data_IF_953945867070
#
_entry.id   IF_953945867070
#
_cell.length_a   1.000
_cell.length_b   1.000
_cell.length_c   1.000
_cell.angle_alpha   90.00
_cell.angle_beta   90.00
_cell.angle_gamma   90.00
#
_symmetry.space_group_name_H-M   'P 1'
#
loop_
_entity.id
_entity.type
_entity.pdbx_description
1 polymer ?
#
# COMPACT_ATOMS: atom_id res chain seq x y z
N UNK A 1 -12.37 -10.54 -13.39
CA UNK A 1 -11.68 -11.17 -12.39
C UNK A 1 -11.52 -10.31 -10.92
N UNK A 2 -12.07 -11.51 -10.37
CA UNK A 2 -12.51 -11.09 -9.20
C UNK A 2 -11.07 -11.09 -8.21
N UNK A 3 -11.18 -10.89 -6.85
CA UNK A 3 -9.97 -10.71 -6.01
C UNK A 3 -9.65 -12.25 -5.61
N UNK A 4 -8.89 -12.95 -5.33
CA UNK A 4 -8.82 -14.58 -4.92
C UNK A 4 -7.98 -14.13 -3.79
N UNK A 5 -7.73 -15.26 -2.86
CA UNK A 5 -7.33 -15.53 -1.62
C UNK A 5 -5.34 -15.66 -1.90
N UNK A 6 -4.64 -15.18 -1.11
CA UNK A 6 -3.00 -14.83 -1.74
C UNK A 6 -2.84 -16.15 -0.96
N UNK A 7 -3.45 -17.16 -0.39
CA UNK A 7 -2.68 -18.24 0.63
C UNK A 7 -3.33 -19.46 -0.27
N UNK A 8 -4.60 -19.60 -0.53
CA UNK A 8 -5.66 -20.96 -0.88
C UNK A 8 -5.95 -20.84 -2.35
N UNK A 9 -5.71 -19.56 -3.31
CA UNK A 9 -6.82 -19.18 -4.41
C UNK A 9 -8.33 -19.15 -4.37
N UNK A 10 -8.64 -19.42 -3.00
CA UNK A 10 -10.39 -18.87 -2.75
C UNK A 10 -10.80 -17.95 -3.47
N UNK A 11 -11.97 -17.87 -3.64
CA UNK A 11 -12.92 -16.66 -4.25
C UNK A 11 -13.49 -16.16 -3.07
N UNK A 12 -13.96 -16.92 -2.22
CA UNK A 12 -15.32 -16.25 -1.29
C UNK A 12 -14.42 -15.73 -0.09
N UNK A 13 -14.42 -14.04 -0.56
CA UNK A 13 -13.56 -13.05 0.12
C UNK A 13 -14.59 -11.80 0.75
N UNK A 14 -14.54 -11.88 2.17
CA UNK A 14 -15.14 -10.80 2.54
C UNK A 14 -14.36 -9.43 3.50
N UNK A 15 -15.04 -8.47 3.18
CA UNK A 15 -14.35 -7.44 4.28
C UNK A 15 -14.35 -7.82 5.25
N UNK A 16 -13.44 -7.28 5.93
CA UNK A 16 -13.16 -7.91 7.81
C UNK A 16 -12.65 -6.79 8.48
N UNK A 17 -13.60 -5.85 8.13
CA UNK A 17 -12.37 -4.47 8.75
C UNK A 17 -11.40 -3.67 8.23
N UNK A 18 -10.55 -3.28 8.42
CA UNK A 18 -9.12 -1.90 7.60
C UNK A 18 -8.11 -2.36 9.09
N UNK A 19 -7.32 -2.28 8.44
CA UNK A 19 -5.46 -2.55 8.84
C UNK A 19 -4.88 -0.97 9.25
N UNK A 20 -4.77 -0.23 9.36
CA UNK A 20 -4.19 1.31 9.95
C UNK A 20 -2.69 0.92 10.20
N UNK A 21 -1.69 2.22 9.46
CA UNK A 21 -0.68 2.59 9.87
C UNK A 21 -0.84 4.29 10.24
N UNK A 22 0.72 4.91 10.27
CA UNK A 22 0.80 6.60 10.67
C UNK A 22 -0.31 7.18 9.61
N UNK A 23 -0.02 6.66 8.02
CA UNK A 23 -0.38 7.16 7.15
C UNK A 23 -1.12 6.55 6.24
N UNK A 24 -1.54 4.97 6.29
CA UNK A 24 -2.32 4.54 5.37
C UNK A 24 -3.32 3.84 6.18
N UNK A 25 -4.31 3.65 5.62
CA UNK A 25 -5.65 3.12 6.01
C UNK A 25 -5.97 1.78 4.84
N UNK A 26 -5.67 0.25 5.02
CA UNK A 26 -6.10 -0.25 3.97
C UNK A 26 -6.99 -1.45 3.84
N UNK A 27 -8.26 -1.71 3.51
CA UNK A 27 -8.85 -2.66 3.48
C UNK A 27 -8.26 -4.32 3.79
N UNK A 28 -9.58 -4.43 4.94
CA UNK A 28 -8.48 -6.29 5.14
C UNK A 28 -9.71 -6.58 4.78
N UNK A 29 -9.26 -8.21 4.26
CA UNK A 29 -9.98 -9.13 3.63
C UNK A 29 -9.95 -10.53 4.38
N UNK A 30 -10.87 -11.32 4.59
CA UNK A 30 -10.84 -12.36 4.84
C UNK A 30 -11.54 -13.36 3.87
N UNK A 31 -10.83 -14.46 3.92
CA UNK A 31 -11.22 -15.60 2.70
C UNK A 31 -12.04 -16.58 3.75
N UNK A 32 -13.11 -16.95 3.25
CA UNK A 32 -14.17 -18.08 4.13
C UNK A 32 -13.39 -19.74 4.05
N UNK A 33 -12.96 -19.56 2.76
CA UNK A 33 -12.21 -21.10 2.80
C UNK A 33 -10.88 -20.86 3.46
N UNK A 34 -10.08 -20.21 3.93
CA UNK A 34 -9.07 -21.17 4.36
C UNK A 34 -8.90 -20.24 5.88
N UNK A 35 -10.08 -19.18 5.43
CA UNK A 35 -10.21 -18.20 7.01
C UNK A 35 -9.31 -17.49 7.42
N UNK A 36 -8.03 -17.42 6.45
CA UNK A 36 -6.61 -16.13 6.48
C UNK A 36 -7.02 -14.80 6.50
N UNK A 37 -6.80 -13.84 6.88
CA UNK A 37 -7.14 -12.27 6.71
C UNK A 37 -5.62 -11.47 5.79
N UNK A 38 -6.35 -11.40 5.12
CA UNK A 38 -5.06 -10.48 4.28
C UNK A 38 -5.81 -8.73 3.86
N UNK A 39 -4.58 -8.22 3.44
CA UNK A 39 -5.08 -6.83 2.64
C UNK A 39 -4.58 -7.03 0.84
N UNK A 40 -5.55 -6.66 0.44
CA UNK A 40 -4.69 -6.13 -1.14
C UNK A 40 -3.27 -5.93 -1.52
N UNK A 41 -2.91 -7.59 -2.44
CA UNK A 41 -1.72 -7.31 -2.74
C UNK A 41 -1.14 -6.27 -3.91
N UNK A 42 -1.16 -4.46 -3.83
CA UNK A 42 -0.83 -3.73 -4.43
C UNK A 42 0.79 -3.38 -4.77
N UNK A 43 1.56 -4.18 -4.23
CA UNK A 43 3.02 -4.48 -4.16
C UNK A 43 3.22 -3.37 -3.06
N UNK A 44 2.49 -2.74 -2.21
CA UNK A 44 3.13 -1.95 -1.29
C UNK A 44 2.71 -2.52 -0.15
N UNK A 45 2.53 -4.05 0.15
CA UNK A 45 2.71 -4.72 1.29
C UNK A 45 3.86 -3.74 2.35
N UNK A 46 3.54 -3.87 3.96
CA UNK A 46 4.58 -3.60 4.49
C UNK A 46 5.09 -2.11 4.47
N UNK A 47 4.26 -1.28 3.95
CA UNK A 47 4.98 0.18 3.71
C UNK A 47 4.07 1.21 4.37
N UNK A 48 4.91 1.88 4.95
CA UNK A 48 4.35 2.49 5.49
C UNK A 48 3.97 4.34 5.48
N UNK A 49 4.76 4.72 4.42
CA UNK A 49 3.41 5.55 3.38
C UNK A 49 2.63 5.48 2.63
N UNK A 50 2.24 6.07 1.57
CA UNK A 50 0.85 5.53 0.46
C UNK A 50 1.93 5.42 -0.52
N UNK A 51 1.44 4.89 -1.68
CA UNK A 51 2.16 4.44 -2.37
C UNK A 51 2.43 5.41 -3.47
N UNK A 52 1.86 6.47 -3.40
CA UNK A 52 1.67 7.65 -4.53
C UNK A 52 3.10 8.15 -4.25
N UNK A 53 3.13 8.17 -2.79
CA UNK A 53 4.46 9.17 -2.25
C UNK A 53 5.68 8.03 -2.53
N UNK A 54 5.78 6.90 -2.25
CA UNK A 54 6.15 6.57 -2.64
C UNK A 54 7.29 6.34 -4.27
N UNK A 55 6.36 6.00 -5.02
CA UNK A 55 6.40 6.29 -6.19
C UNK A 55 7.05 7.62 -6.90
N UNK A 56 6.52 8.81 -5.89
CA UNK A 56 6.92 10.02 -6.49
C UNK A 56 8.39 10.22 -6.03
N UNK A 57 8.55 9.67 -4.60
CA UNK A 57 10.00 9.72 -4.12
C UNK A 57 10.73 9.36 -5.56
N UNK A 58 10.62 8.09 -5.54
CA UNK A 58 11.11 7.35 -6.37
C UNK A 58 11.53 7.45 -7.69
N UNK A 59 10.59 8.38 -8.51
CA UNK A 59 10.48 9.59 -9.88
C UNK A 59 11.67 10.76 -9.63
N UNK A 60 11.48 11.28 -8.53
CA UNK A 60 12.16 12.53 -8.68
C UNK A 60 13.66 12.44 -8.29
N UNK A 61 13.97 10.85 -7.83
CA UNK A 61 14.95 10.21 -7.66
C UNK A 61 16.02 10.37 -9.37
N UNK A 62 14.96 9.27 -9.55
CA UNK A 62 15.49 8.95 -11.30
C UNK A 62 15.62 10.07 -11.66
N UNK A 63 14.65 11.41 -11.94
CA UNK A 63 15.32 12.44 -12.40
C UNK A 63 16.62 12.69 -12.27
N UNK A 64 17.02 12.45 -11.08
CA UNK A 64 18.40 13.23 -10.84
C UNK A 64 18.74 14.11 -9.61
N UNK A 65 17.91 14.00 -9.03
CA UNK A 65 17.70 14.86 -7.62
C UNK A 65 18.04 14.48 -6.57
N UNK A 66 18.98 15.40 -6.27
CA UNK A 66 18.99 14.90 -4.25
C UNK A 66 18.08 14.58 -3.48
N UNK A 67 18.61 13.99 -2.77
CA UNK A 67 17.69 13.42 -1.46
C UNK A 67 17.23 14.36 -0.74
N UNK A 68 17.88 15.69 -0.63
CA UNK A 68 17.49 16.83 0.19
C UNK A 68 16.69 17.56 -0.68
N UNK A 69 16.77 17.68 -1.89
CA UNK A 69 15.37 18.26 -2.74
C UNK A 69 14.22 17.55 -2.80
N UNK A 70 14.33 16.16 -2.87
CA UNK A 70 13.28 15.74 -2.77
C UNK A 70 12.44 15.98 -1.52
N UNK A 71 13.36 15.04 -0.19
CA UNK A 71 12.66 15.99 0.84
C UNK A 71 11.92 17.08 1.13
N UNK A 72 12.42 18.31 0.52
CA UNK A 72 12.17 19.46 0.69
C UNK A 72 10.82 19.53 -0.51
N UNK A 73 10.97 18.61 -1.72
CA UNK A 73 9.58 18.89 -2.30
C UNK A 73 8.61 18.12 -1.90
N UNK A 74 8.31 16.98 -1.58
CA UNK A 74 7.73 16.38 -0.62
C UNK A 74 7.34 17.07 0.34
N UNK A 75 7.96 17.53 1.05
CA UNK A 75 7.42 18.63 2.34
C UNK A 75 6.45 19.44 1.54
N UNK A 76 6.79 20.43 0.63
CA UNK A 76 6.02 21.66 0.22
C UNK A 76 5.00 21.01 -0.44
N UNK A 77 4.72 20.21 -1.32
CA UNK A 77 3.83 19.42 -2.49
C UNK A 77 2.36 18.80 -1.38
N UNK A 78 3.35 17.42 -0.79
CA UNK A 78 2.51 16.43 -0.29
C UNK A 78 1.75 16.75 1.24
N UNK A 79 3.13 17.53 1.70
CA UNK A 79 2.97 17.55 3.78
C UNK A 79 3.24 16.15 4.25
N UNK A 80 4.19 15.51 4.06
CA UNK A 80 4.89 14.46 4.56
C UNK A 80 6.37 14.68 4.99
#
# INVERSE_FOLDING_TARGET
MGMKCPYCGGEDIVKAGKRYNKYVEKQLYRCNSCRRRFVERDGFEHMSYPKEIILKTLHLYAEGLSLSKIRDFIWQHEGY
#
